data_IF_379777811055
#
_entry.id   IF_379777811055
#
_cell.length_a   1.000
_cell.length_b   1.000
_cell.length_c   1.000
_cell.angle_alpha   90.00
_cell.angle_beta   90.00
_cell.angle_gamma   90.00
#
_symmetry.space_group_name_H-M   'P 1'
#
loop_
_entity.id
_entity.type
_entity.pdbx_description
1 polymer ?
#
# COMPACT_ATOMS: atom_id res chain seq x y z
N UNK A 1 -1.56 -19.50 22.04
CA UNK A 1 -1.11 -18.69 21.62
C UNK A 1 0.67 -18.54 20.96
N UNK A 2 0.03 -18.99 19.58
CA UNK A 2 1.53 -19.58 18.55
C UNK A 2 1.16 -19.67 16.84
N UNK A 3 1.06 -17.93 17.04
CA UNK A 3 0.20 -17.45 15.23
C UNK A 3 1.54 -16.78 14.68
N UNK A 4 2.55 -16.02 15.53
CA UNK A 4 3.60 -15.57 14.89
C UNK A 4 5.16 -16.01 14.26
N UNK A 5 5.45 -15.98 13.55
CA UNK A 5 6.87 -16.98 13.02
C UNK A 5 7.50 -16.16 13.53
N UNK A 6 7.70 -14.57 12.84
CA UNK A 6 9.03 -13.63 12.87
C UNK A 6 8.30 -12.41 13.42
N UNK A 7 9.71 -11.68 14.00
CA UNK A 7 9.37 -10.23 14.46
C UNK A 7 10.60 -9.24 13.91
N UNK A 8 9.83 -8.70 13.74
CA UNK A 8 10.63 -7.43 12.49
C UNK A 8 10.42 -6.15 13.73
N UNK A 9 11.96 -5.61 13.42
CA UNK A 9 11.79 -4.43 14.43
C UNK A 9 12.26 -3.54 13.44
N UNK A 10 11.17 -2.70 13.01
CA UNK A 10 11.03 -1.20 12.51
C UNK A 10 11.59 0.07 12.97
N UNK A 11 12.98 1.06 12.73
CA UNK A 11 13.46 1.68 13.28
C UNK A 11 13.81 1.94 14.59
N UNK A 12 14.00 0.83 15.37
CA UNK A 12 14.46 0.96 16.72
C UNK A 12 15.55 -0.07 17.00
N UNK A 13 16.22 -0.34 18.03
CA UNK A 13 17.22 -1.58 18.37
C UNK A 13 16.72 -3.16 18.22
N UNK A 14 17.27 -3.99 17.74
CA UNK A 14 16.53 -5.19 17.72
C UNK A 14 16.75 -6.13 18.45
N UNK A 15 15.97 -6.92 19.27
CA UNK A 15 15.73 -7.39 20.66
C UNK A 15 16.65 -8.66 19.79
N UNK A 16 17.10 -9.57 20.92
CA UNK A 16 17.54 -10.94 20.59
C UNK A 16 16.32 -11.98 20.14
N UNK A 17 15.92 -12.44 18.99
CA UNK A 17 15.25 -13.16 18.20
C UNK A 17 14.85 -12.58 17.41
N UNK A 18 14.91 -10.88 16.79
CA UNK A 18 14.09 -10.26 16.04
C UNK A 18 14.81 -10.13 14.84
N UNK A 19 14.47 -9.72 13.68
CA UNK A 19 15.30 -8.64 12.38
C UNK A 19 15.48 -7.52 12.23
N UNK A 20 16.34 -6.92 11.80
CA UNK A 20 15.92 -5.70 11.37
C UNK A 20 14.86 -5.39 10.30
N UNK A 21 14.11 -4.84 9.79
CA UNK A 21 13.65 -4.30 8.68
C UNK A 21 14.32 -4.05 7.59
N UNK A 22 15.29 -3.19 7.92
CA UNK A 22 16.16 -3.09 6.53
C UNK A 22 16.64 -4.70 6.22
N UNK A 23 16.81 -5.21 7.39
CA UNK A 23 17.99 -6.71 6.72
C UNK A 23 17.00 -7.73 6.46
N UNK A 24 15.83 -7.70 6.93
CA UNK A 24 14.70 -8.49 6.67
C UNK A 24 14.09 -8.58 5.11
N UNK A 25 13.96 -6.65 4.27
CA UNK A 25 13.52 -7.08 3.37
C UNK A 25 14.85 -7.46 2.30
N UNK A 26 16.08 -6.93 2.75
CA UNK A 26 17.55 -7.22 1.89
C UNK A 26 17.25 -8.88 1.93
N UNK A 27 17.10 -9.60 2.96
CA UNK A 27 17.20 -11.21 3.00
C UNK A 27 15.97 -11.38 2.29
N UNK A 28 15.04 -10.78 1.92
CA UNK A 28 13.78 -11.66 0.93
C UNK A 28 14.46 -12.03 -0.16
N UNK A 29 13.69 -12.92 -0.52
CA UNK A 29 13.89 -14.00 -2.06
C UNK A 29 13.44 -12.85 -3.03
N UNK A 30 14.07 -12.85 -3.70
CA UNK A 30 14.61 -11.96 -5.18
C UNK A 30 12.98 -12.90 -5.94
N UNK A 31 12.72 -14.29 -5.70
CA UNK A 31 11.69 -15.11 -6.33
C UNK A 31 10.23 -14.41 -6.14
N UNK A 32 9.46 -14.11 -7.63
CA UNK A 32 7.90 -13.74 -7.42
C UNK A 32 7.73 -14.46 -6.61
N UNK A 33 6.40 -13.95 -5.72
CA UNK A 33 5.29 -14.83 -5.04
C UNK A 33 4.37 -15.88 -6.01
N UNK A 34 4.46 -17.22 -5.79
CA UNK A 34 3.70 -18.25 -6.30
C UNK A 34 2.29 -17.76 -6.71
N UNK A 35 1.78 -16.53 -6.18
CA UNK A 35 0.13 -15.83 -6.48
C UNK A 35 0.15 -15.51 -7.31
N UNK A 36 -0.79 -15.64 -8.73
CA UNK A 36 -0.67 -15.03 -9.41
C UNK A 36 -2.00 -14.30 -8.95
N UNK A 37 -2.05 -12.97 -8.81
CA UNK A 37 -2.99 -11.98 -8.37
C UNK A 37 -4.35 -12.30 -9.78
N UNK A 38 -5.21 -12.57 -9.18
CA UNK A 38 -6.49 -12.21 -9.84
C UNK A 38 -7.35 -11.25 -9.41
N UNK A 39 -8.41 -11.26 -10.37
CA UNK A 39 -9.10 -9.49 -10.12
C UNK A 39 -10.31 -9.37 -9.09
N UNK A 40 -10.27 -10.88 -8.67
CA UNK A 40 -11.65 -10.66 -7.58
C UNK A 40 -10.69 -10.55 -6.21
N UNK A 41 -9.09 -10.66 -6.36
CA UNK A 41 -8.93 -11.17 -4.48
C UNK A 41 -8.57 -9.85 -4.05
N UNK A 42 -8.34 -9.49 -2.80
CA UNK A 42 -8.30 -8.88 -1.76
C UNK A 42 -6.90 -7.90 -2.19
N UNK A 43 -6.77 -6.63 -2.62
CA UNK A 43 -5.52 -5.73 -2.77
C UNK A 43 -5.36 -5.24 -1.62
N UNK A 44 -6.45 -4.96 -0.74
CA UNK A 44 -5.91 -4.17 0.27
C UNK A 44 -6.98 -3.53 1.29
N UNK A 45 -6.80 -3.40 2.74
CA UNK A 45 -8.04 -3.10 3.74
C UNK A 45 -7.39 -1.20 4.06
N UNK A 46 -8.74 -1.10 4.45
CA UNK A 46 -8.74 0.72 4.84
C UNK A 46 -9.51 0.17 6.41
N UNK A 47 -8.80 0.84 7.31
CA UNK A 47 -9.90 1.14 8.89
C UNK A 47 -10.35 2.65 8.38
N UNK A 48 -11.72 2.40 9.34
CA UNK A 48 -12.16 3.73 9.39
C UNK A 48 -12.87 3.72 10.57
N UNK A 49 -13.00 4.97 11.63
CA UNK A 49 -13.95 5.23 12.58
C UNK A 49 -14.72 4.45 13.18
N UNK A 50 -15.32 4.08 12.44
CA UNK A 50 -17.03 3.38 12.59
C UNK A 50 -17.81 4.25 13.49
N UNK A 51 -19.17 4.27 12.87
CA UNK A 51 -20.04 5.05 14.11
C UNK A 51 -20.87 4.38 15.34
N UNK A 52 -20.34 3.11 15.53
CA UNK A 52 -20.32 2.43 16.56
C UNK A 52 -19.35 2.37 17.24
N UNK A 53 -18.36 2.76 17.35
CA UNK A 53 -17.13 3.24 18.41
C UNK A 53 -16.19 2.07 18.17
N UNK A 54 -16.76 0.77 17.10
CA UNK A 54 -15.19 -0.16 16.51
C UNK A 54 -15.15 0.28 14.99
N UNK A 55 -13.41 0.50 14.65
CA UNK A 55 -13.14 0.59 13.39
C UNK A 55 -13.86 -0.66 12.55
N UNK A 56 -14.24 -0.07 11.33
CA UNK A 56 -14.43 -0.42 10.25
C UNK A 56 -13.39 -0.70 9.06
N UNK A 57 -13.14 -2.57 8.69
CA UNK A 57 -11.78 -2.63 7.85
C UNK A 57 -12.88 -2.55 6.29
N UNK A 58 -12.67 -1.48 5.59
CA UNK A 58 -13.41 -1.77 4.02
C UNK A 58 -11.82 -2.40 3.47
N UNK A 59 -12.32 -3.71 2.65
CA UNK A 59 -11.45 -4.55 2.08
C UNK A 59 -11.68 -3.74 0.37
N UNK A 60 -10.66 -3.73 0.08
CA UNK A 60 -10.78 -3.35 -1.83
C UNK A 60 -10.31 -4.77 -2.41
N UNK A 61 -11.24 -5.48 -3.68
CA UNK A 61 -10.53 -5.87 -4.62
C UNK A 61 -9.90 -5.25 -5.84
N UNK A 62 -8.76 -5.76 -6.20
CA UNK A 62 -7.81 -5.66 -7.47
C UNK A 62 -9.07 -4.86 -8.31
N UNK A 63 -10.36 -5.64 -8.71
CA UNK A 63 -11.03 -5.11 -9.79
C UNK A 63 -11.32 -4.02 -9.31
N UNK A 64 -12.02 -3.46 -8.47
CA UNK A 64 -12.53 -2.68 -7.76
C UNK A 64 -11.78 -1.14 -7.55
N UNK A 65 -10.54 -1.20 -7.43
CA UNK A 65 -9.07 -0.66 -7.37
C UNK A 65 -9.03 -0.07 -8.93
N UNK A 66 -8.83 -0.77 -9.75
CA UNK A 66 -8.60 -0.62 -11.05
C UNK A 66 -9.58 -0.17 -11.54
N UNK A 67 -10.93 -0.16 -11.42
CA UNK A 67 -11.94 0.45 -12.32
C UNK A 67 -11.95 1.67 -11.58
N UNK A 68 -11.48 1.90 -10.27
CA UNK A 68 -11.44 3.56 -9.73
C UNK A 68 -10.51 4.04 -10.67
N UNK A 69 -9.15 3.49 -10.61
CA UNK A 69 -7.96 4.43 -11.10
C UNK A 69 -8.36 4.68 -12.49
N UNK A 70 -8.94 3.68 -13.69
CA UNK A 70 -9.60 4.02 -15.13
C UNK A 70 -10.53 5.21 -15.07
N UNK A 71 -11.42 5.24 -14.43
CA UNK A 71 -12.34 6.09 -13.60
C UNK A 71 -11.93 7.85 -13.89
N UNK A 72 -10.34 7.52 -12.93
CA UNK A 72 -9.64 8.52 -12.61
C UNK A 72 -9.40 9.24 -13.94
N UNK A 73 -9.18 8.38 -14.38
CA UNK A 73 -8.15 8.55 -16.04
C UNK A 73 -8.55 9.46 -16.87
N UNK A 74 -9.98 8.67 -16.88
CA UNK A 74 -11.03 9.51 -17.83
C UNK A 74 -11.32 10.82 -17.67
N UNK A 75 -11.10 11.59 -16.49
CA UNK A 75 -10.79 13.47 -16.06
C UNK A 75 -9.93 13.54 -16.16
N UNK A 76 -9.19 12.57 -15.76
CA UNK A 76 -7.52 13.46 -15.44
C UNK A 76 -6.62 13.39 -16.53
N UNK A 77 -6.57 12.47 -17.17
CA UNK A 77 -5.80 12.17 -18.65
C UNK A 77 -4.61 11.69 -18.12
N UNK A 78 -4.13 11.66 -17.31
CA UNK A 78 -3.02 11.31 -16.18
C UNK A 78 -1.76 10.48 -17.15
N UNK A 79 -0.27 10.86 -17.60
CA UNK A 79 0.32 10.75 -18.26
C UNK A 79 1.55 10.38 -17.76
N UNK A 80 2.78 9.67 -18.18
CA UNK A 80 3.59 9.16 -17.53
C UNK A 80 4.88 10.78 -17.42
N UNK A 81 4.61 11.84 -17.46
CA UNK A 81 4.73 13.05 -17.11
C UNK A 81 4.29 13.48 -16.38
N UNK A 82 3.52 13.39 -15.64
CA UNK A 82 2.96 13.95 -14.40
C UNK A 82 3.43 13.08 -13.16
N UNK A 83 3.64 14.57 -11.84
CA UNK A 83 4.48 14.00 -10.99
C UNK A 83 3.27 13.93 -9.80
N UNK A 84 2.94 13.12 -8.95
CA UNK A 84 2.17 13.13 -7.40
C UNK A 84 3.01 13.70 -6.55
N UNK A 85 2.59 14.31 -5.90
CA UNK A 85 3.42 14.52 -3.98
C UNK A 85 2.42 13.58 -3.28
N UNK A 86 2.92 13.08 -2.56
CA UNK A 86 2.31 11.77 -1.68
C UNK A 86 2.61 13.19 -0.08
N UNK A 87 1.23 13.53 0.14
CA UNK A 87 1.22 14.39 1.45
C UNK A 87 0.50 13.51 2.41
N UNK A 88 -0.51 12.72 2.48
CA UNK A 88 -1.29 12.35 3.43
C UNK A 88 -0.54 10.58 3.74
N UNK A 89 -0.73 10.64 4.49
CA UNK A 89 -0.16 9.27 5.05
C UNK A 89 -0.99 7.84 4.66
N UNK A 90 -0.36 7.25 4.14
CA UNK A 90 -0.60 5.47 3.01
C UNK A 90 -1.67 5.10 3.57
N UNK A 91 -2.34 5.18 5.30
CA UNK A 91 -3.24 4.54 5.62
C UNK A 91 -4.76 5.45 5.40
N UNK A 92 -4.31 6.70 4.58
CA UNK A 92 -5.53 7.13 4.08
C UNK A 92 -5.78 7.26 2.41
N UNK A 93 -7.22 6.90 2.03
CA UNK A 93 -7.80 6.21 0.76
C UNK A 93 -6.59 7.39 -0.06
N UNK A 94 -7.04 8.80 -0.03
CA UNK A 94 -6.37 9.76 -0.96
C UNK A 94 -5.24 9.06 -1.37
N UNK A 95 -3.96 9.12 -0.07
CA UNK A 95 -2.76 8.42 -0.89
C UNK A 95 -2.62 7.30 -1.57
N UNK A 96 -3.59 6.58 -1.17
CA UNK A 96 -3.25 5.02 -1.97
C UNK A 96 -3.95 5.29 -3.51
N UNK A 97 -4.84 6.60 -3.59
CA UNK A 97 -5.16 6.87 -4.88
C UNK A 97 -4.34 7.34 -5.94
N UNK A 98 -3.32 7.94 -5.39
CA UNK A 98 -2.71 8.88 -5.76
C UNK A 98 -1.20 7.77 -6.35
N UNK A 99 -1.12 7.36 -5.30
CA UNK A 99 0.37 5.78 -5.49
C UNK A 99 -0.40 5.15 -6.66
N UNK A 100 -1.75 4.35 -6.71
CA UNK A 100 -1.80 3.43 -8.01
C UNK A 100 -2.33 4.60 -9.20
N UNK A 101 -2.91 5.30 -8.92
CA UNK A 101 -2.82 6.33 -10.61
C UNK A 101 -1.13 6.77 -11.14
N UNK A 102 -0.19 7.18 -10.45
CA UNK A 102 0.85 7.10 -10.86
C UNK A 102 1.50 5.91 -11.45
N UNK A 103 1.49 4.59 -10.40
CA UNK A 103 2.17 3.09 -10.75
C UNK A 103 1.35 2.83 -12.74
N UNK A 104 -0.13 3.45 -12.14
CA UNK A 104 -0.74 2.56 -13.75
C UNK A 104 -0.77 3.79 -14.80
N UNK A 105 0.09 4.58 -15.17
CA UNK A 105 0.58 5.63 -16.13
C UNK A 105 2.24 5.83 -16.09
N UNK A 106 2.70 4.77 -15.10
CA UNK A 106 4.22 5.06 -15.14
C UNK A 106 4.75 6.60 -14.60
N UNK A 107 4.26 7.62 -14.09
CA UNK A 107 4.26 8.84 -13.45
C UNK A 107 5.21 8.69 -12.29
N UNK A 108 5.33 10.03 -11.78
CA UNK A 108 6.20 10.00 -10.49
C UNK A 108 5.68 10.64 -9.23
N UNK A 109 6.23 9.92 -8.55
CA UNK A 109 5.52 10.13 -6.61
C UNK A 109 6.57 10.64 -5.94
N UNK A 110 5.94 12.03 -5.95
CA UNK A 110 7.35 12.84 -4.77
C UNK A 110 6.27 12.84 -3.32
N UNK A 111 7.47 11.96 -2.45
CA UNK A 111 7.34 11.54 -1.29
C UNK A 111 7.61 12.99 -0.47
N UNK A 112 6.45 13.73 0.19
CA UNK A 112 6.69 14.45 1.46
C UNK A 112 7.34 13.85 2.49
N UNK A 113 8.26 14.48 3.11
CA UNK A 113 9.26 13.28 4.40
C UNK A 113 8.51 14.04 5.38
N UNK A 114 8.07 15.97 5.47
CA UNK A 114 7.50 16.37 6.25
C UNK A 114 5.89 16.48 6.92
N UNK A 115 4.63 15.71 7.40
CA UNK A 115 3.58 15.90 7.15
C UNK A 115 2.64 15.78 8.95
#
# INVERSE_FOLDING_TARGET
MSGIATWVALDAAVPHGWTGYGDWVREADATAPSHVAHPADDLYQMYTSGTTGRPKGAVLTHSAVCANIEQVNEVLRLTRNDRFLLSPPMYHAAACINLFCATRVGASVVLMEDF
#
